data_IF_209486765514
#
_entry.id   IF_209486765514
#
_cell.length_a   1.000
_cell.length_b   1.000
_cell.length_c   1.000
_cell.angle_alpha   90.00
_cell.angle_beta   90.00
_cell.angle_gamma   90.00
#
_symmetry.space_group_name_H-M   'P 1'
#
loop_
_entity.id
_entity.type
_entity.pdbx_description
1 polymer ?
#
# COMPACT_ATOMS: atom_id res chain seq x y z
N UNK A 1 24.25 -96.39 12.78
CA UNK A 1 24.73 -95.14 12.32
C UNK A 1 23.43 -94.13 11.86
N UNK A 2 23.62 -93.40 13.09
CA UNK A 2 22.27 -91.95 12.76
C UNK A 2 23.36 -91.22 11.85
N UNK A 3 22.64 -90.58 10.96
CA UNK A 3 22.71 -89.87 9.62
C UNK A 3 22.40 -88.41 10.42
N UNK A 4 23.34 -87.60 10.87
CA UNK A 4 22.87 -85.87 11.31
C UNK A 4 22.56 -85.52 9.77
N UNK A 5 21.34 -84.83 10.32
CA UNK A 5 20.90 -84.08 9.10
C UNK A 5 21.41 -82.78 9.31
N UNK A 6 21.72 -81.81 8.20
CA UNK A 6 22.24 -80.34 7.92
C UNK A 6 21.05 -79.59 8.90
N UNK A 7 21.95 -78.72 9.96
CA UNK A 7 20.92 -77.41 10.71
C UNK A 7 20.27 -77.13 9.55
N UNK A 8 19.61 -76.67 9.92
CA UNK A 8 18.25 -75.34 8.80
C UNK A 8 19.51 -74.52 8.62
N UNK A 9 19.57 -73.85 7.28
CA UNK A 9 19.88 -71.98 7.07
C UNK A 9 19.41 -71.37 7.95
N UNK A 10 20.23 -70.72 8.73
CA UNK A 10 20.02 -69.17 9.54
C UNK A 10 19.03 -68.61 8.42
N UNK A 11 18.34 -68.12 9.21
CA UNK A 11 17.25 -67.22 9.05
C UNK A 11 17.91 -65.52 8.87
N UNK A 12 17.76 -65.12 7.58
CA UNK A 12 18.41 -63.73 7.34
C UNK A 12 19.64 -63.38 6.91
N UNK A 13 20.60 -64.26 6.05
CA UNK A 13 21.20 -64.22 5.31
C UNK A 13 21.33 -64.52 3.92
N UNK A 14 20.86 -63.83 2.82
CA UNK A 14 21.12 -64.52 1.28
C UNK A 14 22.35 -65.13 1.22
N UNK A 15 23.23 -65.30 -0.03
CA UNK A 15 24.26 -66.13 -0.62
C UNK A 15 25.54 -65.10 -0.71
N UNK A 16 25.27 -63.78 -0.67
CA UNK A 16 25.80 -62.34 -0.85
C UNK A 16 26.48 -61.68 0.76
N UNK A 17 25.88 -62.53 2.18
CA UNK A 17 26.38 -62.20 2.81
C UNK A 17 25.58 -60.50 3.32
N UNK A 18 24.65 -60.12 2.90
CA UNK A 18 23.82 -59.12 3.22
C UNK A 18 22.84 -59.44 4.34
N UNK A 19 22.38 -58.44 5.27
CA UNK A 19 21.41 -59.02 6.17
C UNK A 19 19.78 -58.44 5.35
N UNK A 20 19.07 -59.21 5.51
CA UNK A 20 17.87 -58.80 4.21
C UNK A 20 17.19 -58.63 5.44
N UNK A 21 16.71 -57.62 5.63
CA UNK A 21 15.93 -57.14 7.16
C UNK A 21 14.18 -57.06 6.90
N UNK A 22 13.85 -57.55 5.43
CA UNK A 22 12.54 -57.59 5.28
C UNK A 22 12.17 -57.82 4.06
N UNK A 23 11.70 -58.80 3.86
CA UNK A 23 10.88 -59.58 2.85
C UNK A 23 10.60 -58.64 1.40
N UNK A 24 11.09 -58.57 0.30
CA UNK A 24 10.65 -57.99 -0.44
C UNK A 24 9.51 -57.14 -0.93
N UNK A 25 8.16 -57.78 -0.43
CA UNK A 25 7.06 -57.02 -0.12
C UNK A 25 6.64 -56.13 0.65
N UNK A 26 6.87 -56.28 1.60
CA UNK A 26 6.68 -55.00 3.06
C UNK A 26 7.81 -53.76 2.34
N UNK A 27 9.05 -53.97 1.78
CA UNK A 27 9.84 -52.86 1.52
C UNK A 27 9.37 -51.93 0.13
N UNK A 28 8.33 -53.00 -0.54
CA UNK A 28 7.54 -51.82 -1.41
C UNK A 28 6.23 -51.27 -0.50
N UNK A 29 5.70 -52.14 -0.08
CA UNK A 29 4.45 -51.45 0.78
C UNK A 29 4.48 -50.18 1.27
N UNK A 30 6.02 -49.79 2.65
CA UNK A 30 6.37 -48.97 2.78
C UNK A 30 6.67 -47.83 2.01
N UNK A 31 7.14 -47.93 0.64
CA UNK A 31 7.72 -46.79 -0.24
C UNK A 31 6.39 -46.37 -0.41
N UNK A 32 5.51 -47.02 -0.95
CA UNK A 32 4.20 -46.68 -1.33
C UNK A 32 3.55 -46.27 -0.37
N UNK A 33 3.05 -45.89 0.99
CA UNK A 33 3.23 -45.92 2.01
C UNK A 33 3.44 -43.95 2.03
N UNK A 34 4.90 -44.33 2.04
CA UNK A 34 4.98 -42.32 2.10
C UNK A 34 5.16 -41.91 0.75
N UNK A 35 5.29 -42.24 -0.05
CA UNK A 35 4.82 -41.26 -1.38
C UNK A 35 3.31 -41.17 -1.40
N UNK A 36 2.44 -41.34 -0.53
CA UNK A 36 1.36 -41.06 -0.68
C UNK A 36 0.58 -39.98 0.29
N UNK A 37 1.97 -40.13 1.41
CA UNK A 37 1.37 -38.92 2.55
C UNK A 37 2.36 -37.96 1.91
N UNK A 38 3.59 -37.74 1.55
CA UNK A 38 3.95 -36.77 1.24
C UNK A 38 3.58 -35.81 0.17
N UNK A 39 2.94 -36.72 -0.58
CA UNK A 39 1.99 -35.92 -1.94
C UNK A 39 0.80 -35.55 -1.14
N UNK A 40 0.05 -35.62 -0.66
CA UNK A 40 -1.25 -34.86 0.40
C UNK A 40 -0.25 -33.72 1.14
N UNK A 41 0.24 -33.88 1.58
CA UNK A 41 1.47 -33.08 2.22
C UNK A 41 1.61 -31.60 1.48
N UNK A 42 2.46 -32.45 0.46
CA UNK A 42 2.81 -30.73 -0.49
C UNK A 42 1.84 -30.31 -1.12
N UNK A 43 0.46 -31.00 -1.83
CA UNK A 43 -0.56 -30.41 -1.94
C UNK A 43 -1.09 -29.34 -1.44
N UNK A 44 -1.15 -29.67 0.39
CA UNK A 44 -1.74 -28.36 1.23
C UNK A 44 -0.73 -28.00 1.87
N UNK A 45 0.11 -27.67 1.85
CA UNK A 45 1.40 -26.73 1.72
C UNK A 45 1.58 -26.06 0.75
N UNK A 46 1.39 -26.31 -0.48
CA UNK A 46 1.39 -25.14 -1.81
C UNK A 46 0.28 -24.65 -1.97
N UNK A 47 -1.36 -24.79 -1.09
CA UNK A 47 -2.30 -24.33 -1.07
C UNK A 47 -2.75 -23.21 -0.19
N UNK A 48 -1.45 -23.05 1.24
CA UNK A 48 -1.46 -22.48 2.08
C UNK A 48 -0.60 -21.32 1.64
N UNK A 49 0.58 -21.74 1.00
CA UNK A 49 1.43 -20.57 0.37
C UNK A 49 1.02 -19.97 -0.74
N UNK A 50 0.29 -20.28 -1.27
CA UNK A 50 -0.75 -19.68 -2.87
C UNK A 50 -1.68 -18.38 -1.63
N UNK A 51 -2.18 -18.88 -0.66
CA UNK A 51 -3.15 -18.34 0.34
C UNK A 51 -2.37 -17.15 0.59
N UNK A 52 -1.66 -17.64 1.33
CA UNK A 52 -0.35 -16.58 1.38
C UNK A 52 0.31 -15.22 0.85
N UNK A 53 0.46 -15.82 -0.06
CA UNK A 53 0.80 -14.64 -1.41
C UNK A 53 0.33 -13.99 -2.00
N UNK A 54 -1.36 -14.78 -1.98
CA UNK A 54 -2.47 -13.93 -2.67
C UNK A 54 -2.84 -13.07 -1.68
N UNK A 55 -2.94 -12.99 -0.44
CA UNK A 55 -3.28 -12.45 0.69
C UNK A 55 -2.18 -11.01 0.90
N UNK A 56 -0.95 -11.20 1.31
CA UNK A 56 0.08 -10.91 0.84
C UNK A 56 0.19 -9.44 -0.37
N UNK A 57 -0.45 -9.41 -1.59
CA UNK A 57 -0.64 -9.35 -2.40
C UNK A 57 -1.16 -8.22 -2.29
N UNK A 58 -2.11 -8.76 -1.97
CA UNK A 58 -3.67 -7.48 -2.16
C UNK A 58 -3.33 -6.77 -0.93
N UNK A 59 -2.69 -7.24 0.29
CA UNK A 59 -2.35 -6.22 1.14
C UNK A 59 -1.67 -5.39 0.77
N UNK A 60 -0.41 -5.43 -0.22
CA UNK A 60 0.34 -4.81 -0.67
C UNK A 60 -0.38 -3.28 -1.83
N UNK A 61 -0.79 -3.81 -2.80
CA UNK A 61 -1.52 -3.38 -3.87
C UNK A 61 -3.06 -1.99 -2.82
N UNK A 62 -3.31 -2.85 -1.72
CA UNK A 62 -4.16 -1.92 -0.54
C UNK A 62 -3.63 -0.53 -0.04
N UNK A 63 -1.96 -1.02 0.14
CA UNK A 63 -1.02 -0.19 0.45
C UNK A 63 -0.66 0.82 -0.74
N UNK A 64 -0.24 0.31 -1.36
CA UNK A 64 0.59 1.12 -2.40
C UNK A 64 -0.55 2.24 -2.91
N UNK A 65 -1.30 2.33 -2.69
CA UNK A 65 -2.85 3.12 -3.34
C UNK A 65 -2.80 4.34 -2.26
N UNK A 66 -2.17 4.18 -1.01
CA UNK A 66 -2.58 4.90 -0.14
C UNK A 66 -1.10 5.62 0.45
N UNK A 67 -0.38 6.65 0.12
CA UNK A 67 0.07 7.40 0.91
C UNK A 67 0.21 7.34 2.29
N UNK A 68 1.65 6.37 2.84
CA UNK A 68 1.73 6.72 4.22
C UNK A 68 1.93 7.85 4.68
N UNK A 69 1.93 8.31 6.41
CA UNK A 69 2.06 9.31 7.07
C UNK A 69 3.48 10.34 6.33
N UNK A 70 3.22 11.66 6.23
CA UNK A 70 2.78 12.05 6.87
C UNK A 70 1.28 12.68 6.02
N UNK A 71 1.03 12.31 5.37
CA UNK A 71 -0.38 12.54 4.12
C UNK A 71 -1.32 12.33 4.49
N UNK A 72 -2.01 13.36 4.63
CA UNK A 72 -3.28 13.93 4.90
C UNK A 72 -4.65 13.49 3.36
N UNK A 73 -5.57 12.74 3.98
CA UNK A 73 -6.35 12.73 2.85
C UNK A 73 -7.29 13.85 3.17
N UNK A 74 -7.33 15.47 2.32
CA UNK A 74 -8.50 15.74 2.39
C UNK A 74 -9.80 15.63 1.58
N UNK A 75 -10.19 15.18 0.76
CA UNK A 75 -11.07 15.55 -0.28
C UNK A 75 -11.03 14.20 -1.45
N UNK A 76 -12.03 13.23 -1.77
CA UNK A 76 -12.29 12.47 -3.02
C UNK A 76 -12.19 13.63 -4.41
N UNK A 77 -11.42 12.96 -4.86
CA UNK A 77 -11.01 14.10 -6.27
C UNK A 77 -12.20 14.31 -7.32
N UNK A 78 -13.77 13.47 -7.24
CA UNK A 78 -14.71 13.56 -8.05
C UNK A 78 -15.35 14.93 -7.11
N UNK A 79 -15.47 14.65 -6.27
CA UNK A 79 -15.65 16.61 -5.26
C UNK A 79 -15.01 17.90 -5.71
N UNK A 80 -13.97 17.70 -6.13
CA UNK A 80 -13.60 18.81 -6.61
C UNK A 80 -13.30 19.41 -7.86
N UNK A 81 -13.94 20.43 -8.14
CA UNK A 81 -14.16 20.90 -9.53
C UNK A 81 -12.99 20.87 -10.66
N UNK A 82 -12.88 20.56 -11.97
CA UNK A 82 -12.10 20.71 -13.10
C UNK A 82 -11.81 22.19 -12.89
N UNK A 83 -11.01 22.46 -13.51
CA UNK A 83 -10.35 24.12 -13.78
C UNK A 83 -10.95 24.99 -12.66
N UNK A 84 -11.11 24.57 -11.02
CA UNK A 84 -11.24 25.21 -10.18
C UNK A 84 -10.39 25.63 -9.38
N UNK A 85 -10.60 26.80 -8.45
CA UNK A 85 -10.22 26.94 -6.87
C UNK A 85 -11.16 26.12 -5.85
N UNK A 86 -10.37 25.36 -5.27
CA UNK A 86 -11.54 24.97 -4.06
C UNK A 86 -10.92 24.91 -2.42
N UNK A 87 -11.82 25.11 -1.74
CA UNK A 87 -11.01 25.74 -0.41
C UNK A 87 -12.06 24.49 0.57
N UNK A 88 -10.65 23.60 1.34
CA UNK A 88 -10.98 22.31 1.66
C UNK A 88 -10.82 22.28 3.36
N UNK A 89 -11.42 21.82 4.30
CA UNK A 89 -10.58 22.05 5.71
C UNK A 89 -10.00 20.43 5.51
N UNK A 90 -8.82 20.70 6.33
CA UNK A 90 -8.27 19.06 6.81
C UNK A 90 -9.28 18.88 7.70
N UNK A 91 -9.17 17.25 8.45
CA UNK A 91 -9.58 16.78 9.47
C UNK A 91 -8.93 17.38 11.09
N UNK A 92 -7.48 18.16 10.94
CA UNK A 92 -7.08 19.54 11.49
C UNK A 92 -7.80 20.70 11.64
N UNK A 93 -8.91 20.95 11.28
CA UNK A 93 -9.60 22.02 10.78
C UNK A 93 -8.22 23.23 10.17
N UNK A 94 -7.38 22.70 9.40
CA UNK A 94 -6.42 23.72 8.51
C UNK A 94 -7.17 23.98 7.46
N UNK A 95 -7.07 24.81 6.45
CA UNK A 95 -7.83 25.68 5.29
C UNK A 95 -6.48 25.04 4.20
N UNK A 96 -6.92 24.10 3.46
CA UNK A 96 -6.75 23.85 1.95
C UNK A 96 -6.83 24.30 1.12
N UNK A 97 -6.48 25.45 -0.22
CA UNK A 97 -6.95 25.93 -1.00
C UNK A 97 -6.88 24.95 -2.44
N UNK A 98 -7.01 24.38 -2.93
CA UNK A 98 -7.09 23.37 -3.94
C UNK A 98 -6.96 24.03 -5.22
N UNK A 99 -6.02 23.93 -6.13
CA UNK A 99 -5.53 25.07 -7.37
C UNK A 99 -5.59 23.40 -8.58
N UNK A 100 -6.99 23.39 -9.23
CA UNK A 100 -7.17 22.58 -10.32
C UNK A 100 -6.58 23.09 -11.64
N UNK A 101 -6.52 24.22 -11.77
CA UNK A 101 -6.47 25.15 -13.54
C UNK A 101 -5.32 24.75 -13.67
N UNK A 102 -5.50 25.17 -15.25
CA UNK A 102 -4.69 24.31 -16.66
C UNK A 102 -4.29 23.33 -16.35
N UNK A 103 -4.76 22.26 -15.95
CA UNK A 103 -4.58 20.53 -16.15
C UNK A 103 -3.82 20.18 -14.58
N UNK A 104 -3.14 21.98 -13.94
CA UNK A 104 -2.68 20.54 -12.50
C UNK A 104 -3.34 20.97 -11.54
N UNK A 105 -2.42 20.19 -10.27
CA UNK A 105 -2.84 19.95 -9.18
C UNK A 105 -2.29 20.74 -7.51
N UNK A 106 -2.26 21.85 -7.40
CA UNK A 106 -1.99 22.37 -6.49
C UNK A 106 -2.78 22.72 -5.11
N UNK A 107 -1.69 22.60 -4.38
CA UNK A 107 -2.32 22.90 -2.62
C UNK A 107 -1.44 24.05 -1.69
N UNK A 108 -2.17 24.70 -1.26
CA UNK A 108 -1.57 25.50 -0.30
C UNK A 108 -2.79 25.61 0.92
N UNK A 109 -1.81 25.67 1.52
CA UNK A 109 -2.16 26.03 3.26
C UNK A 109 -2.20 27.29 2.95
N UNK A 110 -3.59 27.75 3.75
CA UNK A 110 -4.28 28.86 3.86
C UNK A 110 -4.27 29.67 5.12
N UNK A 111 -3.92 30.87 5.66
CA UNK A 111 -4.19 31.14 7.31
C UNK A 111 -5.60 31.49 6.94
N UNK A 112 -5.78 31.22 8.56
CA UNK A 112 -7.90 31.07 8.95
C UNK A 112 -8.15 32.66 8.69
N UNK A 113 -9.18 32.56 8.50
CA UNK A 113 -9.82 33.48 7.82
C UNK A 113 -11.49 33.82 7.74
N UNK A 114 -11.70 35.37 7.59
CA UNK A 114 -13.23 35.25 7.73
C UNK A 114 -13.83 34.56 6.61
N UNK A 115 -13.35 34.55 5.42
CA UNK A 115 -14.09 34.36 3.96
C UNK A 115 -13.30 33.21 2.86
N UNK A 116 -13.53 32.20 2.25
CA UNK A 116 -12.80 31.74 1.60
C UNK A 116 -12.02 32.45 0.49
N UNK A 117 -10.95 31.75 0.05
CA UNK A 117 -9.84 32.06 -0.75
C UNK A 117 -10.66 31.44 -2.11
N UNK A 118 -11.15 32.41 -3.10
CA UNK A 118 -11.58 31.93 -4.26
C UNK A 118 -10.09 32.62 -5.79
N UNK A 119 -10.57 32.13 -6.52
CA UNK A 119 -9.72 32.23 -7.80
C UNK A 119 -9.81 33.66 -8.25
N UNK A 120 -8.51 34.53 -8.41
CA UNK A 120 -8.70 35.73 -9.13
C UNK A 120 -7.78 36.24 -10.15
N UNK A 121 -8.11 36.13 -11.01
CA UNK A 121 -7.44 35.61 -12.96
C UNK A 121 -6.51 34.61 -12.59
N UNK A 122 -5.11 34.74 -12.88
CA UNK A 122 -4.03 33.69 -12.09
C UNK A 122 -3.89 33.77 -10.73
N UNK A 123 -4.34 34.46 -10.04
CA UNK A 123 -3.89 34.25 -8.61
C UNK A 123 -4.98 33.90 -7.59
N UNK A 124 -5.34 34.20 -6.60
CA UNK A 124 -5.95 34.02 -5.70
C UNK A 124 -6.31 35.21 -4.48
N UNK A 125 -7.50 35.12 -4.49
CA UNK A 125 -8.11 36.39 -3.74
C UNK A 125 -8.99 36.09 -2.32
N UNK A 126 -9.06 36.56 -1.15
CA UNK A 126 -9.94 36.72 -0.01
C UNK A 126 -10.74 37.93 -0.38
N UNK A 127 -11.82 38.06 -0.83
CA UNK A 127 -12.30 39.54 -1.45
C UNK A 127 -12.66 39.86 0.21
N UNK A 128 -13.65 39.12 1.09
CA UNK A 128 -14.01 40.05 2.57
C UNK A 128 -12.79 40.53 3.59
N UNK A 129 -11.42 40.26 3.34
CA UNK A 129 -10.66 40.70 3.36
C UNK A 129 -9.51 41.45 2.80
N UNK A 130 -10.06 41.97 1.31
CA UNK A 130 -9.27 42.46 -0.08
C UNK A 130 -7.58 41.80 0.03
N UNK A 131 -8.04 40.51 0.50
CA UNK A 131 -6.28 39.91 0.19
C UNK A 131 -6.09 39.52 -0.74
N UNK A 132 -4.74 39.20 -1.61
CA UNK A 132 -4.76 39.13 -3.03
C UNK A 132 -3.25 37.93 -3.30
N UNK A 133 -3.28 37.24 -3.57
CA UNK A 133 -2.14 36.71 -3.57
C UNK A 133 -1.72 36.16 -5.32
N UNK A 134 -0.24 36.00 -5.80
CA UNK A 134 -0.46 36.01 -6.91
C UNK A 134 -0.41 34.26 -7.24
N UNK A 135 0.43 33.42 -8.49
CA UNK A 135 -0.37 31.89 -8.74
C UNK A 135 0.41 30.87 -7.81
N UNK A 136 2.29 31.87 -7.74
CA UNK A 136 2.87 31.06 -6.33
C UNK A 136 2.08 31.12 -5.13
N UNK A 137 1.49 31.95 -4.98
CA UNK A 137 0.78 31.58 -2.90
C UNK A 137 1.29 33.38 -2.53
N UNK A 138 2.19 33.76 -3.49
CA UNK A 138 2.95 35.33 -2.69
C UNK A 138 1.91 36.17 -2.55
N UNK A 139 2.01 37.20 -1.45
CA UNK A 139 1.01 38.75 -1.53
C UNK A 139 1.30 39.14 -2.96
N UNK A 140 -0.01 39.66 -3.76
CA UNK A 140 0.09 40.07 -4.88
C UNK A 140 0.42 41.82 -4.31
N UNK A 141 1.55 42.17 -5.30
CA UNK A 141 1.79 43.76 -5.44
C UNK A 141 0.45 44.77 -5.36
N UNK A 142 0.01 45.34 -4.51
CA UNK A 142 -0.98 46.60 -5.25
C UNK A 142 -1.58 47.06 -3.76
N UNK A 143 -1.13 47.13 -3.40
CA UNK A 143 -0.98 48.11 -1.53
C UNK A 143 -1.61 48.78 -1.52
N UNK A 144 -2.79 49.39 -1.07
CA UNK A 144 -2.83 50.66 -0.23
C UNK A 144 -1.84 51.03 0.73
N UNK A 145 -1.42 52.04 0.50
CA UNK A 145 0.00 52.77 1.76
C UNK A 145 -1.01 52.72 3.31
N UNK A 146 -0.23 51.93 3.78
CA UNK A 146 -0.26 51.45 5.34
C UNK A 146 -1.18 50.52 5.79
N UNK A 147 -1.43 48.80 4.53
CA UNK A 147 -2.15 48.12 5.40
C UNK A 147 -0.93 47.11 5.12
N UNK A 148 -1.03 46.20 5.99
CA UNK A 148 0.09 45.07 6.25
C UNK A 148 -0.23 44.15 5.00
N UNK A 149 0.83 43.56 4.45
CA UNK A 149 0.64 42.35 3.93
C UNK A 149 -0.21 41.03 4.51
N UNK A 150 -0.80 39.82 3.61
CA UNK A 150 -1.29 38.60 3.78
C UNK A 150 -0.23 38.21 3.87
N UNK A 151 0.08 37.09 4.89
CA UNK A 151 0.71 36.18 4.87
C UNK A 151 0.66 35.41 3.47
N UNK A 152 1.76 34.34 3.19
CA UNK A 152 1.59 33.68 1.67
C UNK A 152 0.82 32.35 1.98
N UNK A 153 0.08 32.16 1.06
CA UNK A 153 0.07 31.07 1.23
C UNK A 153 0.65 30.01 0.59
N UNK A 154 1.21 29.29 1.76
CA UNK A 154 2.39 28.02 1.99
C UNK A 154 1.93 27.05 0.74
N UNK A 155 2.55 27.02 0.10
CA UNK A 155 2.71 25.73 -1.00
C UNK A 155 2.91 24.74 -0.38
N UNK A 156 2.31 23.32 -0.67
CA UNK A 156 2.38 21.79 0.42
C UNK A 156 2.49 20.59 -0.64
N UNK A 157 3.33 19.91 -0.61
CA UNK A 157 3.07 18.74 -1.68
C UNK A 157 1.65 18.25 -1.42
N UNK A 158 1.37 18.17 -2.95
CA UNK A 158 0.31 16.92 -3.04
C UNK A 158 -0.08 15.77 -3.92
N UNK A 159 -0.35 14.90 -4.00
CA UNK A 159 -1.02 13.89 -4.47
C UNK A 159 -1.92 13.08 -4.58
N UNK A 160 -2.09 12.50 -6.09
CA UNK A 160 -3.63 11.77 -5.97
C UNK A 160 -3.28 10.24 -6.20
N UNK A 161 -4.09 9.48 -4.92
CA UNK A 161 -3.94 8.39 -5.02
C UNK A 161 -5.58 7.58 -4.57
N UNK A 162 -6.13 6.69 -5.39
CA UNK A 162 -7.23 5.83 -4.83
C UNK A 162 -8.27 6.57 -5.38
N UNK A 163 -8.42 7.30 -6.26
CA UNK A 163 -9.37 8.81 -6.53
C UNK A 163 -9.22 9.77 -5.35
N UNK A 164 -8.14 9.73 -4.29
CA UNK A 164 -8.52 10.87 -3.25
C UNK A 164 -6.96 11.68 -3.67
N UNK A 165 -7.68 13.12 -2.96
CA UNK A 165 -6.18 13.85 -2.78
C UNK A 165 -5.68 13.84 -1.24
N UNK A 166 -4.52 13.86 -1.85
CA UNK A 166 -3.77 13.88 0.06
C UNK A 166 -2.90 14.89 -0.10
N UNK A 167 -2.30 15.41 0.52
CA UNK A 167 -1.54 16.38 1.21
C UNK A 167 -0.51 16.39 2.60
N UNK A 168 0.50 16.87 2.36
CA UNK A 168 1.76 16.82 3.49
C UNK A 168 1.85 18.37 4.50
N UNK A 169 1.47 18.93 4.95
CA UNK A 169 1.12 19.44 5.39
C UNK A 169 1.99 20.49 6.11
N UNK A 170 3.21 19.66 6.23
CA UNK A 170 3.91 20.18 6.81
C UNK A 170 5.44 21.23 6.51
#
# INVERSE_FOLDING_TARGET
MPTSDPPPPRPGRDPGGRIAYLPPRAARARKLILRSQLGRGWIVASALFGVVILAAGILFLVRAGHPGPPWVRIAPLSGLPAEAVTQVADPAGQVVVVDRRGGGLRAFLAPAGPCPVVAAGSGFARPCAGQRWDAAGAPASGRRDGEEAPPPLRQVPASVAGGALYVDPR
#
